data_IF_389547800016
#
_entry.id   IF_389547800016
#
_cell.length_a   1.000
_cell.length_b   1.000
_cell.length_c   1.000
_cell.angle_alpha   90.00
_cell.angle_beta   90.00
_cell.angle_gamma   90.00
#
_symmetry.space_group_name_H-M   'P 1'
#
loop_
_entity.id
_entity.type
_entity.pdbx_description
1 polymer ?
#
# COMPACT_ATOMS: atom_id res chain seq x y z
N UNK A 1 -9.74 -18.67 -12.00
CA UNK A 1 -9.48 -17.40 -10.87
C UNK A 1 -8.54 -16.58 -10.89
N UNK A 2 -8.37 -15.56 -10.62
CA UNK A 2 -7.25 -15.16 -11.42
C UNK A 2 -6.21 -14.92 -9.98
N UNK A 3 -5.05 -15.05 -10.43
CA UNK A 3 -4.28 -15.51 -8.83
C UNK A 3 -3.78 -13.64 -8.37
N UNK A 4 -3.73 -13.57 -7.02
CA UNK A 4 -3.40 -12.50 -6.37
C UNK A 4 -2.52 -11.51 -7.45
N UNK A 5 -1.10 -12.02 -7.71
CA UNK A 5 0.03 -11.89 -8.75
C UNK A 5 -0.58 -11.04 -9.75
N UNK A 6 -1.28 -11.38 -10.86
CA UNK A 6 -1.91 -11.63 -11.97
C UNK A 6 -3.01 -10.24 -11.34
N UNK A 7 -3.81 -9.93 -10.77
CA UNK A 7 -4.48 -9.02 -9.92
C UNK A 7 -3.95 -8.03 -9.94
N UNK A 8 -3.44 -7.99 -9.39
CA UNK A 8 -2.67 -6.67 -9.12
C UNK A 8 -1.91 -5.97 -9.92
N UNK A 9 -1.32 -6.92 -11.27
CA UNK A 9 -0.87 -6.57 -12.56
C UNK A 9 -1.51 -5.71 -12.99
N UNK A 10 -2.97 -6.18 -13.12
CA UNK A 10 -3.74 -5.81 -13.90
C UNK A 10 -4.53 -4.68 -13.80
N UNK A 11 -4.63 -4.30 -12.47
CA UNK A 11 -5.48 -2.90 -12.15
C UNK A 11 -3.94 -2.27 -11.70
N UNK A 12 -2.96 -2.16 -12.13
CA UNK A 12 -1.62 -1.09 -11.93
C UNK A 12 -1.20 -0.92 -10.73
N UNK A 13 -1.10 -1.76 -9.53
CA UNK A 13 -0.49 -1.30 -8.42
C UNK A 13 1.43 -1.12 -8.89
N UNK A 14 1.86 -2.37 -9.85
CA UNK A 14 2.93 -2.21 -10.01
C UNK A 14 3.77 -0.63 -10.32
N UNK A 15 2.80 0.11 -10.66
CA UNK A 15 3.01 1.66 -11.39
C UNK A 15 3.35 2.50 -10.22
N UNK A 16 2.74 2.36 -8.68
CA UNK A 16 3.04 2.86 -7.72
C UNK A 16 4.82 2.75 -7.66
N UNK A 17 5.54 3.88 -6.92
CA UNK A 17 6.32 4.21 -7.17
C UNK A 17 7.65 3.17 -6.19
N UNK A 18 6.89 3.63 -4.83
CA UNK A 18 7.30 2.94 -3.53
C UNK A 18 7.00 1.27 -3.80
N UNK A 19 6.31 0.80 -4.81
CA UNK A 19 5.99 -0.91 -4.96
C UNK A 19 6.63 -0.93 -6.15
N UNK A 20 7.66 -0.24 -6.83
CA UNK A 20 8.13 -0.81 -7.98
C UNK A 20 9.41 -0.79 -7.52
N UNK A 21 10.16 -0.04 -6.51
CA UNK A 21 11.16 0.30 -5.49
C UNK A 21 11.77 -0.96 -4.73
N UNK A 22 10.47 -0.97 -3.95
CA UNK A 22 10.57 -2.31 -2.31
C UNK A 22 10.19 -3.61 -3.38
N UNK A 23 10.79 -4.22 -4.11
CA UNK A 23 10.64 -5.19 -5.33
C UNK A 23 10.63 -6.70 -3.39
N UNK A 24 11.28 -6.67 -3.06
CA UNK A 24 11.52 -7.67 -1.76
C UNK A 24 10.33 -7.89 -1.33
N UNK A 25 9.80 -6.51 -0.11
CA UNK A 25 8.34 -6.27 1.05
C UNK A 25 7.26 -7.25 -0.07
N UNK A 26 7.15 -6.38 -1.66
CA UNK A 26 6.11 -6.64 -2.57
C UNK A 26 6.00 -8.47 -3.07
N UNK A 27 7.06 -9.05 -3.29
CA UNK A 27 6.99 -10.06 -3.20
C UNK A 27 6.49 -11.55 -2.29
N UNK A 28 7.08 -10.53 -0.84
CA UNK A 28 6.55 -11.35 0.20
C UNK A 28 5.36 -11.53 0.84
N UNK A 29 5.07 -9.79 0.61
CA UNK A 29 3.33 -9.80 0.56
C UNK A 29 2.38 -10.69 0.07
N UNK A 30 2.49 -10.16 -1.45
CA UNK A 30 2.08 -11.12 -2.39
C UNK A 30 2.20 -12.45 -2.17
N UNK A 31 3.32 -13.39 -1.63
CA UNK A 31 3.45 -14.58 -2.06
C UNK A 31 2.77 -15.05 -0.59
N UNK A 32 2.77 -14.58 0.62
CA UNK A 32 2.15 -14.63 1.82
C UNK A 32 0.06 -14.40 1.60
N UNK A 33 0.14 -13.88 1.14
CA UNK A 33 -1.58 -13.35 1.09
C UNK A 33 -2.29 -13.99 -0.47
N UNK A 34 -1.63 -14.34 -1.15
CA UNK A 34 -2.22 -15.61 -2.39
C UNK A 34 -2.95 -16.72 -2.17
N UNK A 35 -2.76 -17.30 -0.93
CA UNK A 35 -3.67 -18.30 -0.92
C UNK A 35 -4.94 -17.94 -0.25
N UNK A 36 -4.89 -17.20 0.80
CA UNK A 36 -6.28 -16.29 1.30
C UNK A 36 -7.32 -15.27 0.19
N UNK A 37 -6.60 -14.82 -0.11
CA UNK A 37 -7.19 -14.23 -1.42
C UNK A 37 -8.13 -14.68 -2.72
N UNK A 38 -6.90 -16.45 -3.15
CA UNK A 38 -7.57 -16.97 -3.83
C UNK A 38 -9.22 -18.38 -3.17
N UNK A 39 -8.70 -18.72 -2.00
CA UNK A 39 -10.03 -18.74 -0.92
C UNK A 39 -11.38 -17.48 -0.73
N UNK A 40 -11.23 -16.51 -0.37
CA UNK A 40 -11.94 -15.57 -0.61
C UNK A 40 -12.96 -15.32 -1.85
N UNK A 41 -11.96 -15.32 -2.86
CA UNK A 41 -12.55 -15.60 -3.94
C UNK A 41 -13.29 -16.64 -4.51
N UNK A 42 -13.06 -17.68 -3.91
CA UNK A 42 -13.85 -18.79 -4.32
C UNK A 42 -15.16 -18.85 -3.34
N UNK A 43 -14.91 -18.24 -2.24
CA UNK A 43 -15.98 -18.55 -1.21
C UNK A 43 -16.95 -17.90 -1.42
N UNK A 44 -16.70 -16.82 -2.47
CA UNK A 44 -17.65 -15.69 -2.67
C UNK A 44 -17.70 -15.29 -3.82
N UNK A 45 -17.87 -15.91 -5.32
CA UNK A 45 -17.50 -15.86 -6.82
C UNK A 45 -18.44 -14.58 -7.37
N UNK A 46 -19.45 -14.13 -6.84
CA UNK A 46 -20.02 -12.92 -7.09
C UNK A 46 -20.01 -11.55 -6.67
N UNK A 47 -19.04 -11.35 -5.89
CA UNK A 47 -18.13 -10.32 -5.01
C UNK A 47 -16.68 -10.34 -5.92
N UNK A 48 -17.00 -8.79 -6.35
CA UNK A 48 -15.59 -8.40 -7.62
C UNK A 48 -14.09 -8.41 -6.70
N UNK A 49 -13.20 -8.70 -7.31
CA UNK A 49 -12.01 -9.00 -6.38
C UNK A 49 -11.51 -7.98 -6.17
N UNK A 50 -11.80 -7.13 -6.48
CA UNK A 50 -10.90 -5.91 -6.07
C UNK A 50 -11.23 -5.68 -4.65
N UNK A 51 -13.01 -6.19 -4.19
CA UNK A 51 -13.50 -5.56 -2.72
C UNK A 51 -12.69 -7.16 -1.68
N UNK A 52 -12.80 -8.22 -2.38
CA UNK A 52 -11.71 -9.39 -1.52
C UNK A 52 -10.55 -8.47 -1.71
N UNK A 53 -9.76 -8.21 -2.83
CA UNK A 53 -8.56 -7.55 -2.60
C UNK A 53 -8.32 -6.26 -1.44
N UNK A 54 -9.56 -5.51 -1.23
CA UNK A 54 -9.55 -4.50 0.02
C UNK A 54 -9.43 -5.17 1.24
N UNK A 55 -10.60 -6.05 1.67
CA UNK A 55 -10.42 -6.88 2.72
C UNK A 55 -9.30 -7.38 3.53
N UNK A 56 -8.70 -7.67 1.93
CA UNK A 56 -6.87 -7.93 2.62
C UNK A 56 -5.91 -7.60 2.70
N UNK A 57 -6.43 -6.00 2.22
CA UNK A 57 -5.57 -5.30 2.26
C UNK A 57 -5.77 -4.62 3.85
N UNK A 58 -7.10 -4.23 4.12
CA UNK A 58 -7.60 -3.64 5.50
C UNK A 58 -7.07 -4.98 6.27
N UNK A 59 -7.18 -5.65 6.65
CA UNK A 59 -6.71 -7.29 7.27
C UNK A 59 -4.47 -7.11 7.54
N UNK A 60 -4.25 -6.81 6.39
CA UNK A 60 -2.62 -6.78 6.17
C UNK A 60 -2.35 -5.99 7.13
N UNK A 61 -3.35 -3.97 6.54
CA UNK A 61 -2.43 -3.20 7.08
C UNK A 61 -2.76 -2.96 9.16
N UNK A 62 -3.71 -3.68 9.63
CA UNK A 62 -3.75 -3.73 10.67
C UNK A 62 -2.78 -5.06 11.71
N UNK A 63 -2.26 -6.08 10.95
CA UNK A 63 -1.31 -6.58 11.42
C UNK A 63 -0.03 -6.01 10.72
N UNK A 64 0.31 -5.57 9.98
CA UNK A 64 1.29 -5.01 10.07
C UNK A 64 1.43 -4.18 11.06
N UNK A 65 0.40 -2.94 11.60
CA UNK A 65 0.35 -1.62 12.25
C UNK A 65 1.02 -2.33 13.84
N UNK A 66 0.30 -3.25 14.17
CA UNK A 66 0.38 -4.02 15.16
C UNK A 66 1.86 -5.11 15.17
N UNK A 67 2.53 -5.65 14.05
CA UNK A 67 3.58 -6.32 14.47
C UNK A 67 4.97 -4.80 14.35
N UNK A 68 4.51 -3.88 13.36
CA UNK A 68 5.46 -2.51 13.82
C UNK A 68 5.74 -1.76 15.43
N UNK A 69 4.50 -1.66 15.58
CA UNK A 69 4.03 -1.44 16.99
C UNK A 69 4.59 -2.01 17.79
N UNK A 70 4.63 -3.22 18.01
CA UNK A 70 5.94 -4.43 18.75
C UNK A 70 6.68 -4.55 18.63
N UNK A 71 7.52 -4.30 17.62
CA UNK A 71 9.12 -4.56 17.37
C UNK A 71 9.69 -2.83 17.44
N UNK A 72 9.06 -1.71 17.44
CA UNK A 72 9.29 -0.58 17.14
C UNK A 72 10.53 -0.27 18.59
N UNK A 73 10.26 -0.84 19.85
CA UNK A 73 11.58 -0.41 20.62
C UNK A 73 12.83 -1.04 20.72
N UNK A 74 12.55 -2.62 20.22
CA UNK A 74 13.60 -2.94 19.77
C UNK A 74 14.09 -3.19 18.79
N UNK A 75 13.63 -2.52 17.07
CA UNK A 75 14.24 -2.02 16.13
C UNK A 75 14.44 -0.65 16.64
N UNK A 76 14.77 0.19 17.56
CA UNK A 76 14.99 1.22 17.66
C UNK A 76 16.84 1.20 18.70
N UNK A 77 16.30 0.28 19.68
CA UNK A 77 17.45 -0.09 20.32
C UNK A 77 18.28 -1.01 19.40
N UNK A 78 18.35 -1.57 18.70
CA UNK A 78 19.13 -2.05 17.54
C UNK A 78 19.74 -0.88 16.65
N UNK A 79 19.02 0.05 16.50
CA UNK A 79 19.55 1.30 15.28
C UNK A 79 20.46 2.54 16.48
N UNK A 80 19.96 2.34 17.42
CA UNK A 80 21.15 3.12 18.68
C UNK A 80 22.42 2.34 18.50
N UNK A 81 22.41 1.35 18.65
CA UNK A 81 23.44 0.19 18.94
C UNK A 81 24.11 0.27 17.29
N UNK A 82 23.82 -0.13 16.37
CA UNK A 82 24.44 0.33 15.32
C UNK A 82 24.96 1.92 14.91
N UNK A 83 24.08 2.75 15.22
CA UNK A 83 24.61 3.70 15.12
C UNK A 83 25.97 4.40 16.24
N UNK A 84 26.26 3.99 17.51
CA UNK A 84 26.97 3.87 18.10
C UNK A 84 28.42 3.08 17.71
N UNK A 85 28.39 2.29 17.17
CA UNK A 85 28.88 1.07 16.66
C UNK A 85 29.99 1.39 15.34
N UNK A 86 28.79 1.49 14.24
CA UNK A 86 29.52 1.56 13.14
C UNK A 86 29.34 2.84 12.25
N UNK A 87 29.00 4.10 13.48
CA UNK A 87 28.55 5.39 12.43
C UNK A 87 27.30 5.71 11.91
N UNK A 88 27.07 6.67 11.90
CA UNK A 88 25.94 7.31 10.90
C UNK A 88 25.36 6.56 9.43
N UNK A 89 26.81 6.80 8.62
CA UNK A 89 27.00 6.22 7.71
C UNK A 89 26.39 4.59 7.09
N UNK A 90 27.38 4.51 8.62
CA UNK A 90 26.68 2.19 8.10
C UNK A 90 25.20 1.93 8.53
N UNK A 91 25.00 2.92 9.75
CA UNK A 91 23.80 2.31 10.39
C UNK A 91 22.47 2.86 9.55
N UNK A 92 22.55 3.77 8.87
CA UNK A 92 21.48 4.11 7.82
C UNK A 92 21.31 3.47 6.67
N UNK A 93 21.92 2.08 6.61
CA UNK A 93 22.07 1.15 5.90
C UNK A 93 20.64 -0.08 6.00
N UNK A 94 20.83 -0.34 7.41
CA UNK A 94 19.60 -0.69 8.07
C UNK A 94 18.21 -0.53 8.02
N UNK A 95 17.46 -1.52 7.09
CA UNK A 95 16.28 -1.01 7.63
C UNK A 95 15.19 -1.45 8.60
N UNK A 96 14.53 -1.13 9.26
CA UNK A 96 13.10 -1.80 9.51
C UNK A 96 12.54 -2.53 8.95
N UNK A 97 12.10 -3.77 8.63
CA UNK A 97 11.68 -4.93 8.08
C UNK A 97 9.97 -4.38 8.02
N UNK A 98 9.39 -3.89 9.42
CA UNK A 98 8.07 -4.31 9.69
C UNK A 98 7.89 -2.72 9.25
N UNK A 99 8.61 -1.56 9.37
CA UNK A 99 8.54 0.04 8.87
C UNK A 99 8.08 -0.39 7.20
N UNK A 100 8.86 -1.46 6.59
CA UNK A 100 8.88 -1.08 5.06
C UNK A 100 7.60 -1.80 4.90
N UNK A 101 7.28 -2.77 5.42
CA UNK A 101 5.87 -3.68 4.99
C UNK A 101 4.52 -2.93 5.49
N UNK A 102 4.62 -2.30 6.34
CA UNK A 102 3.54 -1.26 6.55
C UNK A 102 2.98 0.03 5.56
N UNK A 103 4.21 0.28 5.47
CA UNK A 103 4.35 1.18 3.85
C UNK A 103 4.03 1.30 2.78
N UNK A 104 4.35 -0.30 2.89
CA UNK A 104 3.95 -0.79 1.62
C UNK A 104 2.44 -1.54 1.64
N UNK A 105 2.36 -1.97 2.67
CA UNK A 105 0.89 -1.89 2.38
C UNK A 105 -0.16 -0.89 2.75
N UNK A 106 -0.17 -0.32 3.18
CA UNK A 106 -0.87 1.66 3.43
C UNK A 106 -0.42 1.84 1.73
N UNK A 107 0.42 1.38 0.69
CA UNK A 107 0.25 2.28 -0.60
C UNK A 107 -0.51 1.90 -1.48
N UNK A 108 -0.92 -0.26 -1.49
CA UNK A 108 -1.39 -0.99 -1.78
C UNK A 108 -3.18 -0.60 -1.27
N UNK A 109 -3.21 -0.33 0.01
CA UNK A 109 -4.43 -0.25 0.50
C UNK A 109 -5.12 0.79 0.08
N UNK A 110 -4.19 2.18 0.16
CA UNK A 110 -4.93 3.48 -0.16
C UNK A 110 -5.26 3.21 -1.99
N UNK A 111 -3.93 2.50 -2.87
CA UNK A 111 -4.53 2.65 -4.19
C UNK A 111 -5.79 2.02 -4.49
N UNK A 112 -5.77 1.00 -3.42
CA UNK A 112 -7.73 0.32 -3.86
C UNK A 112 -8.62 1.04 -3.44
N UNK A 113 -8.86 1.73 -2.49
CA UNK A 113 -9.51 2.23 -2.21
C UNK A 113 -9.70 3.48 -3.37
N UNK A 114 -8.98 4.00 -3.72
CA UNK A 114 -9.03 4.82 -4.81
C UNK A 114 -9.70 4.29 -5.86
N UNK A 115 -9.24 3.43 -6.64
CA UNK A 115 -9.50 2.38 -7.72
C UNK A 115 -10.85 1.81 -7.63
N UNK A 116 -11.10 1.74 -6.57
CA UNK A 116 -13.20 1.88 -6.11
C UNK A 116 -13.52 3.14 -6.09
N UNK A 117 -13.06 3.84 -5.96
CA UNK A 117 -13.70 5.21 -5.76
C UNK A 117 -14.88 5.34 -4.34
N UNK A 118 -13.77 4.98 -3.64
CA UNK A 118 -13.70 5.38 -2.21
C UNK A 118 -14.03 7.13 -1.63
N UNK A 119 -14.75 7.02 -0.80
CA UNK A 119 -13.87 8.49 -0.30
C UNK A 119 -12.69 9.01 0.03
N UNK A 120 -12.69 10.15 -0.22
CA UNK A 120 -11.32 11.22 -0.39
C UNK A 120 -10.77 10.82 1.52
N UNK A 121 -11.37 11.28 2.05
CA UNK A 121 -11.71 12.24 3.79
C UNK A 121 -11.11 10.79 4.57
N UNK A 122 -12.06 9.62 4.07
CA UNK A 122 -11.24 7.99 4.63
C UNK A 122 -9.60 7.89 4.47
N UNK A 123 -9.61 7.72 3.49
CA UNK A 123 -7.91 7.88 2.56
C UNK A 123 -6.91 8.11 2.93
N UNK A 124 -7.77 10.16 3.48
CA UNK A 124 -6.47 10.96 3.98
C UNK A 124 -6.38 10.37 5.77
N UNK A 125 -7.20 9.85 6.54
CA UNK A 125 -7.47 9.52 7.71
C UNK A 125 -6.48 8.35 8.02
N UNK A 126 -6.50 7.63 7.15
CA UNK A 126 -5.65 6.32 6.72
C UNK A 126 -4.18 6.26 6.99
N UNK A 127 -4.23 7.31 5.55
CA UNK A 127 -2.45 7.89 5.76
C UNK A 127 -1.90 9.05 6.57
N UNK A 128 -2.70 9.73 7.37
CA UNK A 128 -2.24 10.29 8.32
C UNK A 128 -2.21 9.40 9.99
N UNK A 129 -2.88 8.43 9.97
CA UNK A 129 -2.97 7.10 10.86
C UNK A 129 -1.73 6.66 10.51
N UNK A 130 -1.22 5.91 9.38
CA UNK A 130 0.12 5.13 9.22
C UNK A 130 1.02 6.18 9.32
N UNK A 131 1.19 7.53 8.99
CA UNK A 131 2.65 8.20 9.49
C UNK A 131 2.40 8.73 10.46
N UNK A 132 1.52 8.88 11.69
CA UNK A 132 1.27 8.54 13.35
C UNK A 132 2.09 7.51 13.61
N UNK A 133 1.54 6.43 13.64
CA UNK A 133 2.34 4.98 13.71
C UNK A 133 3.50 5.04 13.46
N UNK A 134 4.27 5.41 11.90
CA UNK A 134 5.69 5.78 11.92
C UNK A 134 6.50 6.48 12.04
N UNK A 135 5.83 7.63 12.88
CA UNK A 135 6.74 8.69 13.10
C UNK A 135 8.17 8.82 13.77
N UNK A 136 8.16 8.34 14.90
CA UNK A 136 9.81 7.53 15.09
C UNK A 136 10.70 7.11 14.08
N UNK A 137 10.27 6.44 13.11
CA UNK A 137 10.78 5.98 11.72
C UNK A 137 11.17 7.12 10.83
N UNK A 138 10.38 7.47 10.43
CA UNK A 138 10.23 9.02 9.89
C UNK A 138 11.45 10.08 10.33
N UNK A 139 11.55 10.34 11.90
CA UNK A 139 12.22 11.00 12.15
C UNK A 139 13.72 10.64 12.12
N UNK A 140 13.86 9.36 12.31
CA UNK A 140 15.39 8.86 12.05
C UNK A 140 15.76 9.04 10.98
N UNK A 141 14.87 8.84 9.95
CA UNK A 141 15.15 8.78 8.88
C UNK A 141 15.35 10.52 7.77
N UNK A 142 14.81 11.31 8.65
CA UNK A 142 15.03 12.67 8.25
C UNK A 142 13.55 13.03 7.40
N UNK A 143 12.99 12.19 7.05
CA UNK A 143 11.99 12.21 5.97
C UNK A 143 10.82 13.22 6.51
N UNK A 144 10.29 14.50 5.27
CA UNK A 144 9.58 15.25 5.81
C UNK A 144 7.84 14.38 5.96
N UNK A 145 7.30 14.96 6.49
CA UNK A 145 6.32 14.23 7.14
C UNK A 145 5.45 14.51 6.00
N UNK A 146 4.87 15.64 5.71
CA UNK A 146 3.86 16.06 4.26
C UNK A 146 4.02 15.44 3.57
N UNK A 147 5.31 15.62 2.78
CA UNK A 147 6.23 14.62 1.87
C UNK A 147 5.78 13.29 1.67
N UNK A 148 5.99 12.42 3.02
CA UNK A 148 5.64 11.48 3.13
C UNK A 148 3.90 10.92 2.94
N UNK A 149 3.44 11.73 3.64
CA UNK A 149 1.85 11.85 3.32
C UNK A 149 0.95 12.12 2.22
N UNK A 150 2.15 12.93 1.32
CA UNK A 150 1.34 13.10 0.06
C UNK A 150 1.98 11.84 -1.01
N UNK A 151 3.14 11.30 -0.99
CA UNK A 151 3.62 10.25 -1.53
C UNK A 151 2.49 9.11 -1.17
N UNK A 152 1.91 8.56 -0.24
CA UNK A 152 1.14 8.35 0.53
C UNK A 152 -0.41 8.28 -0.42
N UNK A 153 -0.69 9.72 0.02
CA UNK A 153 -2.00 9.81 -0.56
C UNK A 153 -2.04 10.00 -2.58
N UNK A 154 -0.66 9.89 -2.99
CA UNK A 154 -0.57 9.71 -4.41
C UNK A 154 -0.97 8.19 -4.88
N UNK A 155 -1.05 7.20 -4.11
CA UNK A 155 -1.30 6.09 -4.53
C UNK A 155 -3.04 5.85 -4.61
N UNK A 156 -3.44 6.71 -3.43
CA UNK A 156 -5.00 6.84 -4.08
C UNK A 156 -5.15 6.95 -5.26
N UNK A 157 -5.03 8.63 -5.53
CA UNK A 157 -5.10 9.06 -6.93
C UNK A 157 -4.67 8.14 -7.97
N UNK A 158 -3.79 7.56 -8.05
CA UNK A 158 -3.19 6.66 -9.26
C UNK A 158 -4.19 5.34 -9.50
N UNK A 159 -4.96 4.90 -8.34
CA UNK A 159 -6.23 4.18 -8.25
C UNK A 159 -7.04 4.37 -8.71
N UNK A 160 -7.55 5.59 -8.42
CA UNK A 160 -8.58 6.53 -9.02
C UNK A 160 -8.73 7.18 -10.50
N UNK A 161 -7.73 7.08 -11.44
CA UNK A 161 -7.24 7.46 -12.45
C UNK A 161 -7.93 6.16 -13.38
N UNK A 162 -7.43 4.99 -12.84
CA UNK A 162 -7.49 3.95 -13.29
C UNK A 162 -8.76 2.81 -13.30
N UNK A 163 -9.66 3.85 -12.68
CA UNK A 163 -11.12 3.14 -12.00
C UNK A 163 -11.90 2.99 -13.25
N UNK A 164 -12.69 1.39 -13.23
CA UNK A 164 -13.08 1.17 -14.72
C UNK A 164 -14.14 1.91 -14.93
N UNK A 165 -15.21 2.46 -14.38
CA UNK A 165 -16.06 3.00 -14.66
C UNK A 165 -16.08 4.62 -15.02
N UNK A 166 -14.96 5.26 -14.82
CA UNK A 166 -13.95 6.53 -15.29
C UNK A 166 -14.31 6.13 -16.48
N UNK A 167 -13.47 5.28 -16.72
CA UNK A 167 -13.51 4.52 -18.36
C UNK A 167 -14.82 4.43 -19.28
N UNK A 168 -16.07 3.39 -18.43
CA UNK A 168 -17.17 3.28 -19.49
C UNK A 168 -17.38 4.64 -20.19
N UNK A 169 -17.41 5.74 -18.75
CA UNK A 169 -18.33 7.42 -18.95
C UNK A 169 -17.38 8.03 -20.12
N UNK A 170 -16.43 7.88 -20.20
CA UNK A 170 -15.62 8.57 -20.86
C UNK A 170 -15.97 7.96 -22.75
N UNK A 171 -15.80 6.46 -22.98
CA UNK A 171 -16.04 5.86 -23.97
C UNK A 171 -17.90 5.90 -24.69
N UNK A 172 -18.58 5.93 -23.79
CA UNK A 172 -19.92 5.97 -23.69
C UNK A 172 -20.42 7.62 -24.52
N UNK A 173 -19.91 8.45 -23.70
CA UNK A 173 -20.17 9.69 -24.22
C UNK A 173 -19.93 10.33 -25.78
N UNK A 174 -18.45 9.66 -25.82
CA UNK A 174 -17.80 9.72 -27.17
C UNK A 174 -18.39 9.03 -28.10
N UNK A 175 -19.04 7.83 -27.52
CA UNK A 175 -19.89 6.93 -28.47
C UNK A 175 -21.14 8.12 -29.15
N UNK A 176 -21.58 8.18 -28.26
CA UNK A 176 -22.80 9.47 -28.63
C UNK A 176 -22.72 10.47 -29.48
N UNK A 177 -21.48 11.02 -29.48
CA UNK A 177 -20.98 11.79 -30.32
C UNK A 177 -20.79 11.48 -31.91
N UNK A 178 -20.41 10.40 -31.98
CA UNK A 178 -20.07 9.61 -33.77
C UNK A 178 -21.62 8.98 -33.91
N UNK A 179 -22.50 8.66 -32.89
CA UNK A 179 -23.55 7.83 -33.39
C UNK A 179 -24.84 9.12 -33.67
N UNK A 180 -24.51 10.41 -34.25
CA UNK A 180 -25.03 10.84 -34.39
C UNK A 180 -25.10 12.00 -35.80
#
# INVERSE_FOLDING_TARGET
MTPLKEFIEEIGIKNIPFVCQHKAARRRWTKEQAPLFIKVCENKPDTAPALHLLGLLTKSHIEASALYEQHSTSAHHMQQVLNDTLGEEHAEKFTNQSAEDLVLVTHLWLYTQGYLNMDFSLAHDHAEQTQNTLQHELVIKRMDLDAFRTDLMQSFYMGKEVNPAKRQGLFSWVKRLFSS
#
